data_IF_982374368499
#
_entry.id   IF_982374368499
#
_cell.length_a   1.000
_cell.length_b   1.000
_cell.length_c   1.000
_cell.angle_alpha   90.00
_cell.angle_beta   90.00
_cell.angle_gamma   90.00
#
_symmetry.space_group_name_H-M   'P 1'
#
loop_
_entity.id
_entity.type
_entity.pdbx_description
1 polymer ?
#
# COMPACT_ATOMS: atom_id res chain seq x y z
N UNK A 1 -2.31 16.99 19.70
CA UNK A 1 -2.92 16.76 18.18
C UNK A 1 -1.89 16.79 17.03
N UNK A 2 -1.95 15.96 16.47
CA UNK A 2 -1.00 15.79 15.30
C UNK A 2 -1.62 15.97 14.27
N UNK A 3 -0.86 17.22 13.55
CA UNK A 3 -1.12 17.98 12.45
C UNK A 3 -0.46 16.77 11.44
N UNK A 4 -1.95 16.40 10.52
CA UNK A 4 -2.12 15.43 9.35
C UNK A 4 -0.56 16.79 8.32
N UNK A 5 0.01 16.21 7.99
CA UNK A 5 1.05 17.33 7.40
C UNK A 5 0.71 17.02 6.26
N UNK A 6 -0.07 18.33 5.64
CA UNK A 6 -0.60 18.24 3.82
C UNK A 6 0.03 18.29 3.01
N UNK A 7 1.58 17.97 2.95
CA UNK A 7 2.47 18.02 1.97
C UNK A 7 2.84 17.11 1.11
N UNK A 8 1.52 15.85 1.57
CA UNK A 8 1.86 14.04 0.82
C UNK A 8 0.70 13.76 0.30
N UNK A 9 -0.14 14.31 -0.03
CA UNK A 9 -2.05 13.96 -1.10
C UNK A 9 -1.23 13.48 -2.72
N UNK A 10 -0.09 13.82 -2.80
CA UNK A 10 0.56 13.90 -4.45
C UNK A 10 1.45 12.54 -4.46
N UNK A 11 2.59 12.67 -3.99
CA UNK A 11 3.30 11.73 -3.34
C UNK A 11 2.62 10.21 -3.49
N UNK A 12 1.56 10.41 -2.31
CA UNK A 12 0.76 8.90 -2.11
C UNK A 12 -0.33 8.50 -3.15
N UNK A 13 -0.89 9.31 -3.76
CA UNK A 13 -1.94 9.14 -5.14
C UNK A 13 -0.73 8.53 -6.03
N UNK A 14 0.55 9.20 -6.31
CA UNK A 14 1.89 9.03 -7.44
C UNK A 14 2.03 7.39 -6.58
N UNK A 15 2.64 7.37 -5.58
CA UNK A 15 2.60 5.67 -5.06
C UNK A 15 1.91 4.67 -5.31
N UNK A 16 0.68 4.88 -4.97
CA UNK A 16 -0.27 3.81 -5.96
C UNK A 16 -0.61 3.72 -7.25
N UNK A 17 -0.94 4.93 -7.51
CA UNK A 17 -1.09 4.59 -8.98
C UNK A 17 0.16 4.39 -9.63
N UNK A 18 1.56 3.98 -9.73
CA UNK A 18 2.74 4.03 -9.82
C UNK A 18 3.13 2.56 -9.51
N UNK A 19 2.88 2.35 -8.30
CA UNK A 19 2.33 0.35 -8.30
C UNK A 19 1.16 -0.28 -9.19
N UNK A 20 0.20 0.10 -9.04
CA UNK A 20 -0.58 -0.23 -10.17
C UNK A 20 -0.20 -0.44 -11.84
N UNK A 21 0.19 0.80 -12.28
CA UNK A 21 0.91 1.16 -13.51
C UNK A 21 1.94 0.06 -13.44
N UNK A 22 2.89 -0.15 -13.20
CA UNK A 22 4.15 -1.10 -12.51
C UNK A 22 3.70 -2.79 -13.19
N UNK A 23 2.38 -3.16 -12.05
CA UNK A 23 1.95 -4.01 -11.80
C UNK A 23 1.37 -4.68 -13.18
N UNK A 24 0.04 -3.34 -14.25
CA UNK A 24 0.17 -3.33 -15.26
C UNK A 24 1.12 -3.87 -16.58
N UNK A 25 2.03 -2.88 -16.46
CA UNK A 25 3.23 -3.22 -17.47
C UNK A 25 4.17 -4.29 -17.70
N UNK A 26 3.54 -5.56 -16.07
CA UNK A 26 5.15 -6.53 -16.02
C UNK A 26 4.22 -7.83 -16.32
N UNK A 27 2.66 -7.71 -16.67
CA UNK A 27 2.08 -8.97 -16.21
C UNK A 27 1.64 -9.40 -15.76
N UNK A 28 0.48 -8.61 -14.77
CA UNK A 28 -0.68 -8.28 -13.75
C UNK A 28 -0.68 -9.00 -12.69
N UNK A 29 0.70 -9.18 -11.64
CA UNK A 29 0.25 -9.71 -10.26
C UNK A 29 0.59 -8.20 -9.28
N UNK A 30 -0.35 -7.60 -8.77
CA UNK A 30 0.04 -6.74 -7.59
C UNK A 30 -0.21 -7.12 -6.50
N UNK A 31 1.20 -7.63 -5.61
CA UNK A 31 1.31 -7.60 -4.53
C UNK A 31 1.17 -6.62 -3.65
N UNK A 32 -0.20 -6.39 -2.94
CA UNK A 32 -1.01 -5.66 -2.07
C UNK A 32 -0.13 -5.46 -1.19
N UNK A 33 0.37 -6.61 -0.05
CA UNK A 33 1.13 -6.44 1.29
C UNK A 33 2.30 -5.93 0.86
N UNK A 34 3.07 -5.96 -0.03
CA UNK A 34 4.27 -5.75 -0.48
C UNK A 34 4.60 -4.21 -0.71
N UNK A 35 3.50 -3.83 -1.35
CA UNK A 35 3.16 -2.63 -2.09
C UNK A 35 2.74 -1.09 -0.95
N UNK A 36 1.91 -2.23 -0.11
CA UNK A 36 1.13 -1.42 1.13
C UNK A 36 2.58 -0.47 1.88
N UNK A 37 3.28 -2.25 2.60
CA UNK A 37 4.59 -1.88 3.22
C UNK A 37 5.35 -0.45 2.65
N UNK A 38 5.84 -0.70 1.14
CA UNK A 38 6.93 -0.07 0.56
C UNK A 38 6.11 1.73 0.41
N UNK A 39 4.98 1.50 0.00
CA UNK A 39 4.08 3.31 -0.23
C UNK A 39 4.16 3.65 1.68
N UNK A 40 3.54 3.12 2.89
CA UNK A 40 3.82 3.35 4.11
C UNK A 40 5.06 3.86 4.57
N UNK A 41 6.05 2.95 3.84
CA UNK A 41 7.43 3.80 4.67
C UNK A 41 7.70 4.84 3.69
N UNK A 42 7.79 5.18 2.68
CA UNK A 42 7.92 6.30 1.69
C UNK A 42 7.18 7.46 1.94
N UNK A 43 6.00 6.94 2.34
CA UNK A 43 4.85 8.23 2.56
C UNK A 43 4.81 8.95 4.31
N UNK A 44 5.14 7.60 5.07
CA UNK A 44 4.81 7.55 6.65
C UNK A 44 2.82 7.23 7.18
N UNK A 45 2.39 7.06 5.88
CA UNK A 45 1.26 6.16 6.14
C UNK A 45 0.94 5.10 6.39
N UNK A 46 -0.27 4.87 7.42
CA UNK A 46 -0.48 3.29 7.57
C UNK A 46 -0.57 2.25 6.45
N UNK A 47 -0.22 1.48 6.92
CA UNK A 47 -0.01 0.28 5.53
C UNK A 47 -1.62 -0.35 5.05
N UNK A 48 -2.34 -0.17 6.35
CA UNK A 48 -3.57 -0.76 6.40
C UNK A 48 -4.48 0.48 5.13
N UNK A 49 -3.86 1.64 5.70
CA UNK A 49 -4.84 2.87 4.23
C UNK A 49 -4.18 2.47 2.84
N UNK A 50 -2.91 2.29 2.61
CA UNK A 50 -2.25 1.91 1.54
C UNK A 50 -2.50 0.32 0.80
N UNK A 51 -2.64 -0.08 1.70
CA UNK A 51 -3.41 -1.65 1.07
C UNK A 51 -5.07 -1.28 0.59
N UNK A 52 -5.34 -0.60 1.45
CA UNK A 52 -7.07 -0.47 1.11
C UNK A 52 -6.86 0.56 -0.27
N UNK A 53 -6.51 0.89 -0.78
CA UNK A 53 -6.23 2.24 -1.57
C UNK A 53 -5.55 1.49 -2.66
N UNK A 54 -4.35 0.75 -2.45
CA UNK A 54 -4.24 -0.19 -3.58
C UNK A 54 -5.15 -1.04 -4.09
N UNK A 55 -5.77 -1.49 -3.47
CA UNK A 55 -7.13 -2.53 -3.76
C UNK A 55 -8.23 -2.11 -4.66
N UNK A 56 -8.64 -0.70 -3.90
CA UNK A 56 -9.49 0.08 -4.93
C UNK A 56 -9.09 0.55 -6.53
N UNK A 57 -7.80 1.04 -6.03
CA UNK A 57 -6.85 1.22 -7.55
C UNK A 57 -7.04 0.56 -8.46
N UNK A 58 -6.61 -0.82 -7.92
CA UNK A 58 -6.08 -1.95 -8.37
C UNK A 58 -7.60 -3.13 -9.28
N UNK A 59 -8.47 -2.70 -8.77
CA UNK A 59 -10.00 -3.35 -9.23
C UNK A 59 -10.26 -2.18 -10.32
N UNK A 60 -9.82 -1.02 -10.08
CA UNK A 60 -10.78 -0.42 -11.36
C UNK A 60 -9.62 -0.37 -12.32
N UNK A 61 -8.52 -0.52 -12.39
CA UNK A 61 -7.43 -1.30 -13.35
C UNK A 61 -7.94 -2.43 -14.13
N UNK A 62 -8.72 -3.29 -13.55
CA UNK A 62 -8.88 -4.71 -14.06
C UNK A 62 -7.36 -5.26 -13.44
N UNK A 63 -6.63 -5.19 -12.45
CA UNK A 63 -5.26 -6.14 -12.61
C UNK A 63 -5.42 -7.18 -11.32
N UNK A 64 -4.78 -7.49 -11.60
CA UNK A 64 -5.16 -9.24 -10.71
C UNK A 64 -4.14 -8.57 -9.86
N UNK A 65 -4.69 -9.30 -8.20
CA UNK A 65 -4.14 -8.91 -7.16
C UNK A 65 -3.49 -9.82 -6.34
N UNK A 66 -2.73 -9.90 -5.45
CA UNK A 66 -2.15 -11.17 -4.27
C UNK A 66 -2.28 -10.51 -3.41
N UNK A 67 -2.55 -10.99 -1.91
CA UNK A 67 -2.49 -10.46 -1.06
C UNK A 67 -1.64 -11.58 -0.18
N UNK A 68 -0.13 -11.62 -0.58
CA UNK A 68 0.89 -12.07 0.22
C UNK A 68 1.04 -11.77 1.97
N UNK A 69 0.57 -13.04 2.67
CA UNK A 69 0.23 -13.00 4.18
C UNK A 69 0.48 -11.77 4.44
N UNK A 70 -0.38 -10.83 4.91
CA UNK A 70 0.48 -9.47 5.43
C UNK A 70 0.41 -9.77 7.14
N UNK A 71 1.45 -10.00 7.33
CA UNK A 71 2.47 -10.10 8.23
C UNK A 71 2.32 -9.44 9.05
N UNK A 72 1.41 -8.09 8.56
CA UNK A 72 1.78 -6.70 9.45
C UNK A 72 0.58 -7.04 10.82
N UNK A 73 -0.15 -7.91 11.34
CA UNK A 73 -0.94 -7.76 12.40
C UNK A 73 0.00 -9.00 13.32
N UNK A 74 1.40 -9.66 13.12
CA UNK A 74 2.26 -10.00 13.86
C UNK A 74 2.80 -10.01 14.59
N UNK A 75 4.27 -8.60 14.15
CA UNK A 75 4.63 -7.66 14.94
C UNK A 75 4.80 -7.12 16.21
N UNK A 76 3.30 -6.46 16.11
CA UNK A 76 2.85 -5.83 17.81
C UNK A 76 2.31 -7.01 18.47
N UNK A 77 2.60 -8.30 18.15
CA UNK A 77 1.87 -9.26 19.44
C UNK A 77 3.72 -9.54 20.33
N UNK A 78 4.68 -9.68 19.43
CA UNK A 78 5.88 -9.88 20.52
C UNK A 78 6.68 -8.82 21.13
N UNK A 79 6.14 -7.53 20.84
CA UNK A 79 6.62 -6.57 21.42
C UNK A 79 6.21 -6.16 22.77
N UNK A 80 5.43 -7.20 23.62
CA UNK A 80 4.64 -7.25 25.05
C UNK A 80 4.96 -8.46 25.49
N UNK A 81 5.98 -9.31 25.07
CA UNK A 81 6.24 -11.03 25.87
C UNK A 81 7.43 -10.54 26.81
#
# INVERSE_FOLDING_TARGET
MRLYHRLRPRLYADAIQGAVSSAFSKGRILDVGAEAKRIANATGLSPIVAARDLVEVGLGARINMEFSHCQLLMENREAVG
#
